data_IF_597561084967
#
_entry.id   IF_597561084967
#
_cell.length_a   1.000
_cell.length_b   1.000
_cell.length_c   1.000
_cell.angle_alpha   90.00
_cell.angle_beta   90.00
_cell.angle_gamma   90.00
#
_symmetry.space_group_name_H-M   'P 1'
#
loop_
_entity.id
_entity.type
_entity.pdbx_description
1 polymer ?
#
# COMPACT_ATOMS: atom_id res chain seq x y z
N UNK A 1 19.76 91.82 -48.84
CA UNK A 1 21.08 91.33 -48.00
C UNK A 1 21.04 89.93 -47.84
N UNK A 2 21.12 88.79 -48.97
CA UNK A 2 21.95 88.54 -49.95
C UNK A 2 22.06 86.98 -49.19
N UNK A 3 21.46 85.92 -49.49
CA UNK A 3 22.21 85.51 -51.25
C UNK A 3 23.55 84.39 -50.75
N UNK A 4 23.68 83.23 -50.70
CA UNK A 4 24.16 82.38 -51.16
C UNK A 4 23.80 81.21 -51.01
N UNK A 5 22.81 80.21 -52.21
CA UNK A 5 22.89 78.85 -52.24
C UNK A 5 24.55 78.59 -52.95
N UNK A 6 24.53 76.75 -52.72
CA UNK A 6 24.93 75.82 -53.61
C UNK A 6 26.26 75.51 -53.68
N UNK A 7 25.95 74.36 -53.24
CA UNK A 7 26.63 73.25 -54.22
C UNK A 7 28.63 72.57 -54.58
N UNK A 8 28.13 71.31 -54.61
CA UNK A 8 29.82 70.82 -55.32
C UNK A 8 30.69 69.82 -53.53
N UNK A 9 30.88 68.88 -53.72
CA UNK A 9 31.22 67.69 -54.98
C UNK A 9 31.40 66.68 -53.34
N UNK A 10 30.70 65.08 -54.39
CA UNK A 10 31.00 64.53 -53.41
C UNK A 10 33.18 63.69 -53.58
N UNK A 11 33.08 63.68 -52.45
CA UNK A 11 34.12 62.64 -52.17
C UNK A 11 33.74 61.01 -51.14
N UNK A 12 33.73 60.10 -52.02
CA UNK A 12 33.86 58.78 -51.51
C UNK A 12 34.77 58.53 -50.70
N UNK A 13 34.85 58.11 -49.48
CA UNK A 13 35.47 57.02 -48.54
C UNK A 13 34.47 56.19 -47.97
N UNK A 14 34.35 54.90 -48.77
CA UNK A 14 33.72 53.74 -48.48
C UNK A 14 34.35 53.21 -47.72
N UNK A 15 34.07 53.08 -46.16
CA UNK A 15 34.78 52.53 -45.01
C UNK A 15 33.80 50.74 -44.81
N UNK A 16 33.94 50.43 -45.66
CA UNK A 16 32.96 49.04 -45.83
C UNK A 16 32.42 48.30 -44.54
N UNK A 17 31.23 48.95 -44.41
CA UNK A 17 29.86 48.60 -43.45
C UNK A 17 29.78 47.15 -43.98
N UNK A 18 30.64 46.08 -43.62
CA UNK A 18 30.24 44.67 -43.13
C UNK A 18 28.97 44.49 -42.67
N UNK A 19 27.88 43.94 -43.50
CA UNK A 19 26.33 43.99 -43.15
C UNK A 19 26.84 42.96 -42.34
N UNK A 20 26.26 42.41 -40.68
CA UNK A 20 26.10 41.58 -39.60
C UNK A 20 25.87 40.52 -40.42
N UNK A 21 26.68 39.30 -40.72
CA UNK A 21 26.07 38.23 -40.92
C UNK A 21 25.59 37.49 -40.16
N UNK A 22 23.81 37.32 -40.88
CA UNK A 22 22.74 36.69 -40.20
C UNK A 22 22.87 36.27 -38.74
N UNK A 23 23.95 35.60 -38.72
CA UNK A 23 23.91 34.71 -36.87
C UNK A 23 24.40 35.85 -36.19
N UNK A 24 25.19 37.18 -36.64
CA UNK A 24 25.81 37.97 -35.54
C UNK A 24 24.48 38.96 -35.12
N UNK A 25 23.92 39.10 -35.80
CA UNK A 25 22.57 40.28 -35.81
C UNK A 25 21.48 39.32 -35.05
N UNK A 26 21.27 37.63 -35.34
CA UNK A 26 20.50 36.49 -34.27
C UNK A 26 21.16 36.55 -32.90
N UNK A 27 22.46 36.54 -32.65
CA UNK A 27 23.08 36.02 -31.48
C UNK A 27 23.13 37.65 -30.47
N UNK A 28 22.44 38.70 -30.94
CA UNK A 28 22.45 40.09 -30.35
C UNK A 28 21.06 39.87 -29.97
N UNK A 29 19.90 39.57 -30.73
CA UNK A 29 18.94 39.43 -30.60
C UNK A 29 17.87 38.60 -29.70
N UNK A 30 19.21 37.33 -29.12
CA UNK A 30 18.50 36.33 -28.62
C UNK A 30 18.50 36.94 -26.81
N UNK A 31 17.50 36.10 -26.23
CA UNK A 31 17.69 36.31 -25.18
C UNK A 31 18.30 35.37 -24.30
N UNK A 32 18.90 34.65 -24.41
CA UNK A 32 19.99 33.54 -24.23
C UNK A 32 21.27 34.23 -23.71
N UNK A 33 20.84 34.73 -22.42
CA UNK A 33 22.00 35.25 -21.63
C UNK A 33 23.59 35.05 -22.04
N UNK A 34 24.46 35.56 -22.16
CA UNK A 34 26.09 34.91 -22.12
C UNK A 34 26.15 34.88 -23.73
N UNK A 35 25.20 34.57 -24.51
CA UNK A 35 25.45 34.64 -26.02
C UNK A 35 25.91 35.15 -26.83
N UNK A 36 26.13 36.61 -26.51
CA UNK A 36 26.13 37.55 -26.90
C UNK A 36 27.76 38.21 -26.85
N UNK A 37 28.12 37.29 -25.66
CA UNK A 37 29.56 37.28 -25.01
C UNK A 37 30.64 36.51 -25.78
N UNK A 38 29.80 35.54 -26.41
CA UNK A 38 30.43 34.53 -27.10
C UNK A 38 30.98 35.02 -28.79
N UNK A 39 30.10 36.19 -29.10
CA UNK A 39 30.33 36.62 -30.46
C UNK A 39 30.01 37.90 -30.71
N UNK A 40 31.48 38.65 -30.34
CA UNK A 40 31.65 39.82 -30.69
C UNK A 40 31.93 40.24 -31.96
N UNK A 41 31.65 41.51 -32.72
CA UNK A 41 31.88 41.81 -33.55
C UNK A 41 33.68 42.16 -33.44
N UNK A 42 34.71 41.13 -34.33
CA UNK A 42 36.14 41.07 -34.13
C UNK A 42 36.51 39.54 -33.83
N UNK A 43 38.26 40.11 -33.88
CA UNK A 43 38.96 38.92 -33.39
C UNK A 43 38.71 37.90 -31.99
N UNK A 44 39.22 36.79 -32.60
CA UNK A 44 39.11 35.72 -30.96
C UNK A 44 39.59 35.83 -30.29
N UNK A 45 39.25 35.96 -28.68
CA UNK A 45 39.69 36.84 -27.58
C UNK A 45 39.83 35.71 -25.85
N UNK A 46 40.85 35.48 -25.83
CA UNK A 46 40.78 34.84 -24.50
C UNK A 46 39.64 35.03 -23.73
N UNK A 47 38.76 36.47 -23.21
CA UNK A 47 37.51 36.34 -22.90
C UNK A 47 36.18 36.09 -23.54
N UNK A 48 36.33 35.62 -25.09
CA UNK A 48 35.29 34.51 -25.58
C UNK A 48 35.22 33.23 -25.19
N UNK A 49 36.62 32.83 -24.88
CA UNK A 49 36.65 31.32 -24.41
C UNK A 49 36.62 31.19 -22.78
N UNK A 50 36.25 32.72 -22.05
CA UNK A 50 35.90 32.46 -20.85
C UNK A 50 34.13 31.96 -20.97
N UNK A 51 33.93 33.12 -21.75
CA UNK A 51 32.07 33.14 -21.45
C UNK A 51 31.66 32.20 -22.15
N UNK A 52 32.08 31.35 -23.28
CA UNK A 52 31.88 30.09 -23.86
C UNK A 52 32.18 29.33 -22.61
N UNK A 53 32.89 28.84 -22.15
CA UNK A 53 32.93 28.15 -20.97
C UNK A 53 31.78 28.09 -19.98
N UNK A 54 32.02 29.25 -19.44
CA UNK A 54 30.73 29.92 -18.44
C UNK A 54 29.26 29.77 -18.75
N UNK A 55 29.18 29.91 -20.58
CA UNK A 55 27.99 29.54 -20.98
C UNK A 55 27.68 27.83 -20.96
N UNK A 56 28.75 26.99 -21.48
CA UNK A 56 28.68 25.74 -21.20
C UNK A 56 28.61 25.12 -19.62
N UNK A 57 29.27 25.34 -18.71
CA UNK A 57 29.28 24.85 -17.23
C UNK A 57 27.88 25.41 -17.08
N UNK A 58 27.12 26.36 -17.41
CA UNK A 58 25.63 26.78 -16.77
C UNK A 58 24.92 26.25 -17.20
N UNK A 59 25.07 26.20 -18.60
CA UNK A 59 23.98 24.95 -19.77
C UNK A 59 24.22 23.19 -19.17
N UNK A 60 25.15 23.03 -18.64
CA UNK A 60 25.74 21.44 -18.47
C UNK A 60 24.85 21.30 -16.95
N UNK A 61 25.18 22.06 -15.67
CA UNK A 61 24.68 22.06 -14.49
C UNK A 61 22.88 22.39 -14.68
N UNK A 62 22.23 23.20 -15.70
CA UNK A 62 20.83 22.79 -15.70
C UNK A 62 20.39 22.04 -16.49
N UNK A 63 21.09 21.23 -17.12
CA UNK A 63 20.21 19.79 -17.83
C UNK A 63 20.87 18.81 -16.58
N UNK A 64 21.75 18.61 -16.13
CA UNK A 64 22.42 17.90 -15.11
C UNK A 64 20.79 17.94 -13.80
N UNK A 65 20.43 19.28 -12.95
CA UNK A 65 19.57 19.61 -12.40
C UNK A 65 17.98 19.04 -12.79
N UNK A 66 18.22 19.72 -14.47
CA UNK A 66 16.52 19.17 -14.44
C UNK A 66 16.14 17.68 -15.11
N UNK A 67 17.25 16.83 -15.45
CA UNK A 67 17.43 15.51 -15.67
C UNK A 67 17.00 14.77 -13.85
N UNK A 68 17.88 15.11 -12.85
CA UNK A 68 17.75 14.80 -11.50
C UNK A 68 16.14 15.30 -10.91
N UNK A 69 15.70 16.25 -11.32
CA UNK A 69 14.11 16.90 -10.99
C UNK A 69 13.32 16.04 -11.64
N UNK A 70 13.13 15.86 -12.69
CA UNK A 70 12.82 15.08 -13.82
C UNK A 70 12.46 13.26 -13.10
N UNK A 71 13.96 13.19 -12.87
CA UNK A 71 13.45 11.18 -12.71
C UNK A 71 12.83 11.23 -11.32
N UNK A 72 13.40 12.44 -10.04
CA UNK A 72 12.51 12.36 -9.00
C UNK A 72 11.14 12.29 -9.23
N UNK A 73 10.71 13.33 -9.88
CA UNK A 73 9.27 13.37 -10.33
C UNK A 73 8.79 12.42 -10.66
N UNK A 74 9.41 11.59 -11.62
CA UNK A 74 8.77 10.13 -12.55
C UNK A 74 9.24 8.99 -11.59
N UNK A 75 9.81 9.39 -10.09
CA UNK A 75 9.99 8.20 -9.08
C UNK A 75 8.86 8.00 -8.25
N UNK A 76 7.70 8.94 -8.68
CA UNK A 76 6.92 9.08 -8.20
C UNK A 76 6.15 8.55 -6.34
N UNK A 77 7.18 10.14 -5.68
CA UNK A 77 7.61 10.14 -4.49
C UNK A 77 6.48 10.45 -3.73
N UNK A 78 6.10 10.12 -2.31
CA UNK A 78 4.95 10.61 -1.65
C UNK A 78 5.08 10.55 -0.54
N UNK A 79 4.23 11.72 0.02
CA UNK A 79 4.80 11.94 1.89
C UNK A 79 3.71 12.03 1.98
N UNK A 80 3.66 11.52 3.78
CA UNK A 80 2.37 10.94 4.67
C UNK A 80 2.43 11.45 5.41
N UNK A 81 1.40 12.92 5.40
CA UNK A 81 1.46 13.83 7.15
C UNK A 81 0.17 13.03 7.47
N UNK A 82 0.89 12.68 8.78
CA UNK A 82 -0.13 11.62 10.21
C UNK A 82 -0.59 13.14 10.83
N UNK A 83 -2.19 13.18 10.86
CA UNK A 83 -2.87 13.97 11.68
C UNK A 83 -3.51 13.21 12.87
N UNK A 84 -3.68 13.61 13.70
CA UNK A 84 -5.00 13.40 14.92
C UNK A 84 -6.05 14.26 15.35
N UNK A 85 -7.01 13.70 14.73
CA UNK A 85 -8.40 14.60 15.19
C UNK A 85 -9.38 14.36 16.11
N UNK A 86 -10.05 15.09 16.73
CA UNK A 86 -10.80 14.96 18.19
C UNK A 86 -11.98 14.82 17.23
N UNK A 87 -13.02 13.93 17.12
CA UNK A 87 -14.27 13.29 16.78
C UNK A 87 -15.10 13.39 18.25
N UNK A 88 -16.30 14.17 17.80
CA UNK A 88 -17.22 13.82 19.00
C UNK A 88 -18.11 12.30 18.97
N UNK A 89 -17.70 11.60 17.42
CA UNK A 89 -18.79 10.74 17.42
C UNK A 89 -17.73 9.60 16.29
N UNK A 90 -17.62 8.79 17.07
CA UNK A 90 -16.90 7.43 15.56
C UNK A 90 -18.15 6.39 15.78
N UNK A 91 -17.54 5.50 15.01
CA UNK A 91 -18.36 4.20 14.30
C UNK A 91 -17.79 3.79 15.01
N UNK A 92 -18.54 2.53 15.97
CA UNK A 92 -17.65 1.35 16.86
C UNK A 92 -17.47 0.40 15.78
N UNK A 93 -16.24 -0.09 16.02
CA UNK A 93 -15.71 -1.15 15.41
C UNK A 93 -16.15 -2.34 15.23
N UNK A 94 -16.50 -3.18 13.98
CA UNK A 94 -16.49 -5.18 14.39
C UNK A 94 -15.56 -5.73 15.51
N UNK A 95 -16.28 -6.33 16.48
CA UNK A 95 -15.51 -6.91 17.00
C UNK A 95 -15.76 -7.91 17.16
N UNK A 96 -14.60 -8.98 16.88
CA UNK A 96 -14.81 -10.53 16.46
C UNK A 96 -14.08 -11.25 18.03
N UNK A 97 -14.99 -11.99 18.31
CA UNK A 97 -14.54 -12.42 19.74
C UNK A 97 -14.76 -14.33 19.18
N UNK A 98 -13.56 -15.31 19.53
CA UNK A 98 -13.24 -16.61 19.39
C UNK A 98 -13.09 -17.32 20.55
N UNK A 99 -13.78 -18.34 20.85
CA UNK A 99 -13.27 -19.54 22.28
C UNK A 99 -11.76 -19.91 21.40
N UNK A 100 -11.18 -19.97 21.70
CA UNK A 100 -9.53 -20.60 21.60
C UNK A 100 -9.83 -22.53 21.46
N UNK A 101 -10.89 -22.38 22.29
CA UNK A 101 -11.47 -24.02 21.86
C UNK A 101 -12.29 -24.51 20.94
N UNK A 102 -11.69 -25.24 20.27
CA UNK A 102 -12.72 -24.89 19.02
C UNK A 102 -14.10 -25.74 18.44
N UNK A 103 -13.72 -26.47 19.44
CA UNK A 103 -15.03 -27.41 19.69
C UNK A 103 -15.26 -28.17 21.25
N UNK A 104 -16.85 -28.01 21.36
CA UNK A 104 -17.87 -28.61 23.03
C UNK A 104 -17.06 -30.10 22.70
N UNK A 105 -16.28 -30.47 23.50
CA UNK A 105 -15.48 -31.78 23.88
C UNK A 105 -17.14 -33.08 23.91
N UNK A 106 -18.13 -32.56 24.46
CA UNK A 106 -19.67 -33.09 24.73
C UNK A 106 -20.92 -33.46 23.42
N UNK A 107 -20.05 -32.36 22.82
CA UNK A 107 -21.12 -32.09 21.13
C UNK A 107 -20.62 -33.31 20.56
N UNK A 108 -19.35 -33.59 20.27
CA UNK A 108 -18.40 -34.74 19.44
C UNK A 108 -19.41 -35.64 19.93
N UNK A 109 -19.78 -36.40 18.24
CA UNK A 109 -19.98 -38.24 18.09
C UNK A 109 -19.52 -39.20 17.80
N UNK A 110 -19.38 -40.35 17.50
CA UNK A 110 -18.74 -40.89 17.01
C UNK A 110 -18.74 -40.89 15.14
N UNK A 111 -19.39 -40.12 14.62
CA UNK A 111 -19.10 -39.99 13.12
C UNK A 111 -18.69 -38.97 13.00
N UNK A 112 -18.18 -38.11 13.95
CA UNK A 112 -17.42 -37.11 13.73
C UNK A 112 -15.83 -37.20 14.16
N UNK A 113 -15.85 -38.19 14.98
CA UNK A 113 -14.24 -38.65 15.50
C UNK A 113 -13.93 -39.85 14.40
N UNK A 114 -14.46 -40.35 13.52
CA UNK A 114 -14.27 -41.23 12.31
C UNK A 114 -14.20 -40.26 11.35
N UNK A 115 -14.61 -39.03 10.54
CA UNK A 115 -14.46 -38.67 9.77
C UNK A 115 -13.57 -37.70 9.88
N UNK A 116 -13.07 -36.99 11.33
CA UNK A 116 -12.61 -35.83 11.81
C UNK A 116 -11.86 -36.19 12.54
N UNK A 117 -11.35 -37.12 13.88
CA UNK A 117 -11.01 -37.42 14.78
C UNK A 117 -9.54 -37.28 14.53
N UNK A 118 -8.56 -37.45 13.36
CA UNK A 118 -7.43 -37.81 12.86
C UNK A 118 -7.45 -35.92 13.07
N UNK A 119 -7.88 -35.02 12.15
CA UNK A 119 -8.02 -33.71 12.59
C UNK A 119 -7.98 -33.04 13.56
N UNK A 120 -8.91 -33.32 14.37
CA UNK A 120 -8.67 -33.05 15.74
C UNK A 120 -7.62 -33.16 16.57
N UNK A 121 -6.58 -34.19 16.02
CA UNK A 121 -5.68 -34.85 16.93
C UNK A 121 -6.04 -35.89 18.19
N UNK A 122 -7.34 -35.98 18.18
CA UNK A 122 -8.19 -37.08 19.21
C UNK A 122 -7.37 -38.31 18.78
N UNK A 123 -7.97 -38.62 17.20
CA UNK A 123 -7.06 -39.95 17.30
C UNK A 123 -6.25 -39.94 16.13
N UNK A 124 -5.76 -41.79 16.07
CA UNK A 124 -4.54 -41.12 14.81
C UNK A 124 -4.34 -42.16 13.56
N UNK A 125 -4.20 -42.05 12.71
CA UNK A 125 -4.32 -42.51 11.29
C UNK A 125 -4.94 -44.15 11.42
N UNK A 126 -4.66 -45.10 12.61
CA UNK A 126 -5.61 -46.36 12.44
C UNK A 126 -6.72 -46.05 13.14
N UNK A 127 -7.51 -44.63 13.62
CA UNK A 127 -8.20 -44.75 14.62
C UNK A 127 -8.60 -45.27 15.93
N UNK A 128 -7.09 -44.93 16.06
CA UNK A 128 -6.94 -45.46 17.42
C UNK A 128 -6.22 -43.99 18.51
N UNK A 129 -7.15 -43.66 19.72
CA UNK A 129 -6.58 -42.94 20.72
C UNK A 129 -5.31 -42.84 21.35
N UNK A 130 -4.50 -41.88 20.79
CA UNK A 130 -3.20 -41.72 21.08
C UNK A 130 -2.91 -41.32 22.72
N UNK A 131 -1.72 -42.18 22.79
CA UNK A 131 -1.06 -41.88 24.64
C UNK A 131 -2.43 -41.66 25.54
N UNK A 132 -2.90 -43.10 25.72
CA UNK A 132 -4.34 -43.22 26.41
C UNK A 132 -3.96 -42.72 27.81
N UNK A 133 -2.60 -42.69 28.47
CA UNK A 133 -2.32 -42.69 29.96
C UNK A 133 -2.47 -41.09 30.01
N UNK A 134 -2.30 -40.54 29.54
CA UNK A 134 -1.68 -39.31 29.40
C UNK A 134 -4.13 -38.24 29.93
N UNK A 135 -4.90 -39.09 28.95
CA UNK A 135 -5.80 -38.34 29.03
C UNK A 135 -6.75 -38.71 30.69
N UNK A 136 -7.39 -38.22 31.37
CA UNK A 136 -8.28 -38.07 32.46
C UNK A 136 -9.01 -38.79 32.17
N UNK A 137 -9.62 -39.91 33.05
CA UNK A 137 -10.29 -41.37 33.18
C UNK A 137 -11.72 -41.15 32.30
N UNK A 138 -12.22 -39.82 32.54
CA UNK A 138 -13.86 -39.21 32.36
C UNK A 138 -13.44 -39.15 30.54
N UNK A 139 -12.83 -38.17 30.26
CA UNK A 139 -12.20 -38.27 29.06
C UNK A 139 -12.27 -39.39 28.04
N UNK A 140 -11.13 -39.81 28.81
CA UNK A 140 -10.91 -41.62 28.01
C UNK A 140 -12.16 -42.56 28.11
N UNK A 141 -12.77 -42.30 28.74
CA UNK A 141 -13.92 -43.08 28.79
C UNK A 141 -15.05 -42.77 27.93
N UNK A 142 -15.01 -41.79 27.74
CA UNK A 142 -15.73 -40.93 26.66
C UNK A 142 -15.13 -41.02 24.95
N UNK A 143 -13.87 -41.19 25.16
CA UNK A 143 -13.70 -41.23 23.47
C UNK A 143 -13.58 -43.01 23.50
N UNK A 144 -12.86 -43.63 24.36
CA UNK A 144 -13.28 -45.25 24.29
C UNK A 144 -14.96 -45.70 23.82
N UNK A 145 -15.74 -45.34 24.42
CA UNK A 145 -17.33 -45.44 23.75
C UNK A 145 -17.28 -45.17 22.55
N UNK A 146 -16.92 -43.41 22.27
CA UNK A 146 -17.28 -42.86 20.90
C UNK A 146 -16.60 -43.58 20.06
N UNK A 147 -15.51 -43.78 20.45
CA UNK A 147 -14.21 -44.27 18.66
C UNK A 147 -14.00 -45.83 18.90
N UNK A 148 -15.37 -46.74 19.25
CA UNK A 148 -15.67 -47.73 18.98
C UNK A 148 -16.20 -48.23 18.04
N UNK A 149 -15.21 -48.44 16.45
CA UNK A 149 -15.52 -48.40 15.20
C UNK A 149 -15.79 -49.96 14.40
N UNK A 150 -15.89 -50.73 15.52
CA UNK A 150 -16.06 -52.49 14.73
C UNK A 150 -17.19 -52.45 14.05
N UNK A 151 -18.28 -52.18 14.64
CA UNK A 151 -19.23 -52.34 13.71
C UNK A 151 -20.14 -51.18 13.69
N UNK A 152 -19.48 -50.06 12.86
CA UNK A 152 -20.21 -48.82 12.64
C UNK A 152 -20.29 -49.09 11.81
N UNK A 153 -21.68 -48.05 10.87
CA UNK A 153 -21.63 -47.67 9.61
C UNK A 153 -21.84 -46.39 9.40
N UNK A 154 -20.44 -45.58 8.54
CA UNK A 154 -20.21 -44.16 8.76
C UNK A 154 -21.29 -43.29 7.96
N UNK A 155 -22.17 -42.60 8.55
CA UNK A 155 -22.77 -41.40 7.81
C UNK A 155 -22.23 -40.59 7.17
N UNK A 156 -23.00 -39.81 6.29
CA UNK A 156 -22.65 -38.58 5.25
C UNK A 156 -21.98 -37.80 5.96
N UNK A 157 -20.93 -36.98 6.51
CA UNK A 157 -20.31 -35.85 7.21
C UNK A 157 -20.25 -34.84 6.36
N UNK A 158 -20.40 -33.62 6.87
CA UNK A 158 -20.14 -31.79 6.37
C UNK A 158 -19.25 -31.19 7.30
N UNK A 159 -17.99 -30.73 6.60
CA UNK A 159 -17.02 -30.38 7.97
C UNK A 159 -17.96 -28.60 7.79
N UNK A 160 -18.81 -28.32 7.01
CA UNK A 160 -19.65 -27.21 7.44
C UNK A 160 -20.96 -27.25 8.77
N UNK A 161 -21.01 -28.41 8.62
CA UNK A 161 -22.37 -28.83 9.66
C UNK A 161 -21.89 -29.36 11.24
N UNK A 162 -20.75 -29.81 10.90
CA UNK A 162 -19.97 -30.16 11.98
C UNK A 162 -19.35 -29.15 12.63
N UNK A 163 -18.99 -27.96 12.24
CA UNK A 163 -18.31 -27.04 12.77
C UNK A 163 -19.59 -25.91 13.55
N UNK A 164 -20.36 -25.88 12.42
CA UNK A 164 -21.67 -25.32 13.19
C UNK A 164 -22.31 -25.79 14.61
N UNK A 165 -22.36 -27.20 14.69
CA UNK A 165 -22.93 -27.62 15.60
C UNK A 165 -21.76 -28.10 16.69
N UNK A 166 -21.08 -28.74 16.23
CA UNK A 166 -19.47 -28.80 17.58
C UNK A 166 -19.14 -27.12 18.41
N UNK A 167 -19.41 -26.41 17.75
CA UNK A 167 -18.79 -25.11 17.92
C UNK A 167 -18.95 -24.71 18.94
N UNK A 168 -18.69 -23.54 19.90
CA UNK A 168 -19.41 -22.67 21.16
C UNK A 168 -20.00 -21.99 20.68
N UNK A 169 -21.51 -21.68 21.58
CA UNK A 169 -22.37 -21.34 21.64
C UNK A 169 -22.30 -19.72 21.83
N UNK A 170 -22.81 -18.91 21.81
CA UNK A 170 -22.79 -17.39 22.13
C UNK A 170 -23.80 -17.04 23.20
N UNK A 171 -25.01 -18.03 23.45
CA UNK A 171 -26.26 -18.50 24.70
C UNK A 171 -25.45 -18.90 25.32
N UNK A 172 -24.59 -19.98 25.27
CA UNK A 172 -23.86 -20.61 26.76
C UNK A 172 -22.83 -19.58 27.58
N UNK A 173 -21.87 -18.81 26.44
CA UNK A 173 -20.89 -18.12 26.66
C UNK A 173 -21.09 -16.91 27.29
N UNK A 174 -22.07 -15.84 26.74
CA UNK A 174 -21.85 -14.73 26.87
C UNK A 174 -23.20 -14.75 28.57
N UNK A 175 -22.73 -14.78 29.71
CA UNK A 175 -22.95 -13.95 30.47
C UNK A 175 -23.71 -12.82 30.96
N UNK A 176 -22.89 -11.72 30.55
CA UNK A 176 -23.45 -10.07 30.25
C UNK A 176 -22.71 -9.17 29.13
N UNK A 177 -23.43 -8.30 28.87
CA UNK A 177 -23.69 -8.03 27.46
C UNK A 177 -24.16 -6.28 27.71
N UNK A 178 -23.61 -5.48 27.54
CA UNK A 178 -23.54 -3.57 27.76
C UNK A 178 -22.72 -3.33 26.47
N UNK A 179 -23.24 -2.42 25.62
CA UNK A 179 -23.26 -0.84 24.86
C UNK A 179 -23.25 0.06 24.94
N UNK A 180 -22.83 1.39 25.56
CA UNK A 180 -23.13 2.34 25.76
C UNK A 180 -24.27 2.54 26.94
N UNK A 181 -24.59 1.67 27.33
CA UNK A 181 -25.81 1.70 28.72
C UNK A 181 -26.84 0.88 28.33
N UNK A 182 -26.46 0.35 27.06
CA UNK A 182 -27.79 -0.31 26.55
C UNK A 182 -27.03 -1.94 26.64
N UNK A 183 -28.67 -2.91 27.18
CA UNK A 183 -28.00 -3.89 27.43
C UNK A 183 -28.12 -5.27 25.67
N UNK A 184 -27.59 -5.82 25.25
CA UNK A 184 -27.29 -6.56 24.37
C UNK A 184 -27.51 -7.94 24.65
N UNK A 185 -28.15 -8.59 23.65
CA UNK A 185 -28.21 -10.04 23.31
C UNK A 185 -27.88 -10.61 22.16
N UNK A 186 -27.53 -12.68 22.50
CA UNK A 186 -26.85 -12.95 21.49
C UNK A 186 -27.19 -12.79 19.68
N UNK A 187 -28.40 -12.87 19.70
CA UNK A 187 -29.11 -11.76 18.58
C UNK A 187 -28.44 -10.91 17.76
N UNK A 188 -27.60 -9.84 18.32
CA UNK A 188 -27.18 -8.56 18.46
C UNK A 188 -25.78 -9.56 17.68
N UNK A 189 -25.37 -10.64 17.63
CA UNK A 189 -23.92 -10.98 17.21
C UNK A 189 -24.35 -11.96 15.90
N UNK A 190 -23.05 -11.99 14.97
CA UNK A 190 -23.26 -12.46 13.66
C UNK A 190 -22.27 -13.68 14.33
N UNK A 191 -22.89 -14.95 13.71
CA UNK A 191 -22.21 -16.19 13.59
C UNK A 191 -21.48 -15.99 11.97
N UNK A 192 -20.19 -16.09 12.18
CA UNK A 192 -18.83 -15.84 10.65
C UNK A 192 -18.51 -17.37 10.71
N UNK A 193 -18.40 -17.76 9.64
CA UNK A 193 -17.67 -19.51 9.59
C UNK A 193 -16.48 -19.29 9.07
N UNK A 194 -15.19 -19.41 10.42
CA UNK A 194 -14.03 -19.39 9.80
C UNK A 194 -13.69 -20.79 9.85
N UNK A 195 -12.25 -20.79 10.03
CA UNK A 195 -11.34 -21.86 10.11
C UNK A 195 -11.31 -22.39 11.57
N UNK A 196 -11.43 -20.85 12.13
CA UNK A 196 -11.38 -21.49 13.45
C UNK A 196 -12.83 -21.39 14.67
N UNK A 197 -13.89 -20.94 13.79
CA UNK A 197 -15.56 -20.99 14.67
C UNK A 197 -15.45 -19.54 15.30
N UNK A 198 -15.00 -18.28 14.57
CA UNK A 198 -14.66 -17.02 14.79
C UNK A 198 -15.73 -16.54 14.87
N UNK A 199 -16.74 -16.39 15.82
CA UNK A 199 -18.24 -15.59 16.15
C UNK A 199 -17.25 -13.81 15.73
N UNK A 200 -18.20 -13.25 14.74
CA UNK A 200 -17.76 -11.99 14.45
C UNK A 200 -18.85 -10.80 15.27
N UNK A 201 -18.67 -10.06 16.14
CA UNK A 201 -19.19 -9.06 16.23
C UNK A 201 -19.63 -7.84 15.43
N UNK A 202 -20.22 -7.93 14.70
CA UNK A 202 -20.75 -6.10 14.27
C UNK A 202 -22.25 -5.66 15.04
N UNK A 203 -21.25 -5.49 16.07
CA UNK A 203 -22.84 -4.51 16.69
C UNK A 203 -23.15 -3.20 15.74
N UNK A 204 -24.35 -2.91 15.25
CA UNK A 204 -24.69 -2.21 14.76
C UNK A 204 -25.56 -0.97 15.78
#
# INVERSE_FOLDING_TARGET
>A
MDLKENCGSQGSQESSSLRPTSWQAFVHTSTLHGLRFIFPYGQPSARRLLWAVALLACLGLLALESTERLAYFLSYPHVTSVDAVVSSSLVFPAVTICNLNVYRFSRLTRNDLYHAGELLALLDVHLTIPQPHLAEPDVLAFLQEKANFTAYRPKAFSMKEFIERVGHDLEEMMLYCRYQGEDCSPSDFKTMPNVFNLMSMTII
#
